data_IF_209678772123
#
_entry.id   IF_209678772123
#
_cell.length_a   1.000
_cell.length_b   1.000
_cell.length_c   1.000
_cell.angle_alpha   90.00
_cell.angle_beta   90.00
_cell.angle_gamma   90.00
#
_symmetry.space_group_name_H-M   'P 1'
#
loop_
_entity.id
_entity.type
_entity.pdbx_description
1 polymer ?
#
# COMPACT_ATOMS: atom_id res chain seq x y z
N UNK A 1 10.60 -12.97 0.06
CA UNK A 1 11.68 -12.11 -0.43
C UNK A 1 12.36 -13.33 0.77
N UNK A 2 12.88 -12.76 1.80
CA UNK A 2 13.73 -13.23 2.97
C UNK A 2 13.81 -15.07 2.98
N UNK A 3 12.78 -16.10 2.41
CA UNK A 3 13.15 -17.49 2.04
C UNK A 3 13.47 -17.64 0.26
N UNK A 4 13.74 -16.41 -0.40
CA UNK A 4 13.92 -16.93 -1.87
C UNK A 4 13.63 -16.93 -2.57
N UNK A 5 11.60 -16.62 -2.00
CA UNK A 5 10.95 -16.38 -3.02
C UNK A 5 11.03 -15.02 -3.88
N UNK A 6 11.07 -15.09 -5.25
CA UNK A 6 11.06 -13.80 -6.01
C UNK A 6 9.82 -13.01 -6.47
N UNK A 7 9.59 -12.52 -5.24
CA UNK A 7 7.90 -11.64 -5.57
C UNK A 7 7.75 -10.32 -4.67
N UNK A 8 7.32 -9.20 -5.66
CA UNK A 8 7.08 -8.16 -5.16
C UNK A 8 6.02 -7.50 -5.85
N UNK A 9 5.34 -6.83 -4.89
CA UNK A 9 4.01 -6.51 -6.30
C UNK A 9 4.40 -5.07 -6.77
N UNK A 10 5.30 -4.32 -6.55
CA UNK A 10 5.85 -3.17 -7.20
C UNK A 10 6.24 -3.57 -8.47
N UNK A 11 7.10 -4.69 -8.90
CA UNK A 11 7.77 -5.18 -10.19
C UNK A 11 6.69 -6.51 -11.20
N UNK A 12 5.81 -7.24 -10.11
CA UNK A 12 5.02 -8.08 -10.86
C UNK A 12 3.69 -7.83 -10.72
N UNK A 13 2.82 -6.72 -9.94
CA UNK A 13 2.07 -6.12 -10.75
C UNK A 13 2.00 -4.64 -10.26
N UNK A 14 2.60 -3.74 -11.19
CA UNK A 14 3.34 -2.69 -11.09
C UNK A 14 1.82 -1.60 -11.13
N UNK A 15 2.30 -0.39 -10.20
CA UNK A 15 1.36 0.64 -10.01
C UNK A 15 1.91 1.98 -9.69
N UNK A 16 1.18 3.10 -10.03
CA UNK A 16 1.87 3.96 -9.73
C UNK A 16 3.37 4.37 -10.15
N UNK A 17 3.59 4.01 -11.68
CA UNK A 17 4.43 4.16 -12.31
C UNK A 17 5.78 3.30 -11.59
N UNK A 18 5.69 2.48 -10.81
CA UNK A 18 6.78 1.59 -10.50
C UNK A 18 7.47 1.12 -11.58
N UNK A 19 6.81 0.88 -13.00
CA UNK A 19 7.57 0.09 -13.88
C UNK A 19 8.71 1.19 -14.51
N UNK A 20 8.82 2.50 -14.15
CA UNK A 20 9.67 3.31 -15.15
C UNK A 20 10.82 3.29 -14.30
N UNK A 21 10.93 2.86 -12.69
CA UNK A 21 11.94 2.90 -11.99
C UNK A 21 12.94 1.89 -11.98
N UNK A 22 14.44 1.99 -11.69
CA UNK A 22 15.09 0.95 -11.15
C UNK A 22 15.67 0.98 -10.48
N UNK A 23 15.26 -0.51 -9.98
CA UNK A 23 15.34 -1.09 -8.36
C UNK A 23 15.59 -2.50 -8.56
N UNK A 24 16.04 -3.08 -7.50
CA UNK A 24 16.17 -4.47 -7.34
C UNK A 24 15.84 -4.95 -6.25
N UNK A 25 15.09 -6.59 -6.61
CA UNK A 25 14.01 -6.98 -5.08
C UNK A 25 14.96 -7.68 -4.63
N UNK A 26 15.41 -7.57 -2.91
CA UNK A 26 16.37 -8.04 -2.27
C UNK A 26 15.93 -9.05 -2.05
N UNK A 27 16.28 -10.76 -1.59
CA UNK A 27 16.02 -11.96 -1.82
C UNK A 27 17.24 -12.78 -0.54
N UNK A 28 16.63 -13.28 0.41
CA UNK A 28 17.50 -14.18 1.49
C UNK A 28 17.46 -15.53 0.44
N UNK A 29 18.46 -16.30 1.42
CA UNK A 29 18.47 -17.52 1.01
C UNK A 29 18.04 -18.57 2.26
N UNK A 30 18.27 -18.67 3.36
CA UNK A 30 17.88 -19.19 4.46
C UNK A 30 16.50 -19.46 5.07
N UNK A 31 16.04 -17.76 5.31
CA UNK A 31 14.55 -17.30 5.50
C UNK A 31 14.47 -17.19 6.94
N UNK A 32 16.21 -17.46 7.56
CA UNK A 32 15.87 -16.98 9.16
C UNK A 32 15.66 -15.25 9.64
N UNK A 33 15.42 -14.77 10.76
CA UNK A 33 15.54 -13.89 11.12
C UNK A 33 16.18 -13.32 10.40
N UNK A 34 17.53 -12.80 10.71
CA UNK A 34 18.98 -12.23 10.12
C UNK A 34 18.78 -12.22 8.64
N UNK A 35 18.19 -12.77 7.61
CA UNK A 35 17.94 -12.89 5.66
C UNK A 35 17.38 -12.19 6.15
N UNK A 36 15.84 -11.98 6.75
CA UNK A 36 14.77 -10.88 7.03
C UNK A 36 15.48 -9.17 7.58
N UNK A 37 16.30 -9.21 8.45
CA UNK A 37 16.91 -7.98 8.61
C UNK A 37 17.75 -7.73 7.79
N UNK A 38 18.52 -7.95 6.93
CA UNK A 38 19.35 -8.16 5.70
C UNK A 38 18.15 -7.52 4.79
N UNK A 39 17.16 -8.03 4.08
CA UNK A 39 16.37 -7.88 3.04
C UNK A 39 15.84 -6.05 3.88
N UNK A 40 15.53 -6.36 4.69
CA UNK A 40 14.59 -4.85 5.18
C UNK A 40 15.87 -3.93 5.22
N UNK A 41 17.40 -3.96 5.47
CA UNK A 41 17.99 -3.15 5.01
C UNK A 41 18.32 -2.57 3.92
N UNK A 42 18.45 -3.68 3.01
CA UNK A 42 18.26 -3.86 1.35
C UNK A 42 17.63 -2.63 0.81
N UNK A 43 16.05 -3.13 1.37
CA UNK A 43 15.16 -2.47 0.86
C UNK A 43 15.40 -0.77 1.06
N UNK A 44 15.78 -0.44 2.77
CA UNK A 44 16.03 0.71 2.35
C UNK A 44 17.42 1.61 1.13
N UNK A 45 17.59 0.50 0.90
CA UNK A 45 18.75 1.36 0.34
C UNK A 45 18.19 1.45 -1.36
N UNK A 46 17.37 0.94 -1.43
CA UNK A 46 16.22 0.69 -2.96
C UNK A 46 15.45 1.60 -2.84
N UNK A 47 15.03 2.05 -1.76
CA UNK A 47 14.33 3.12 -1.62
C UNK A 47 14.37 4.58 -1.71
N UNK A 48 15.72 4.44 -1.28
CA UNK A 48 16.55 5.52 -1.41
C UNK A 48 16.75 6.11 -2.98
N UNK A 49 17.34 4.76 -3.45
CA UNK A 49 17.59 4.92 -4.99
C UNK A 49 16.10 5.55 -6.07
N UNK A 50 15.29 4.88 -5.35
CA UNK A 50 13.93 5.43 -5.79
C UNK A 50 13.80 6.82 -6.02
N UNK A 51 13.84 7.36 -4.93
CA UNK A 51 13.74 8.92 -4.56
C UNK A 51 14.47 9.40 -4.76
N UNK A 52 15.95 9.50 -5.31
CA UNK A 52 16.81 10.13 -6.33
C UNK A 52 16.16 9.95 -7.61
N UNK A 53 15.77 8.68 -8.26
CA UNK A 53 15.22 8.91 -9.46
C UNK A 53 13.89 9.38 -9.60
N UNK A 54 13.19 9.52 -8.55
CA UNK A 54 11.42 10.66 -8.52
C UNK A 54 12.48 11.72 -9.18
N UNK A 55 13.50 12.36 -7.98
CA UNK A 55 13.73 13.28 -7.84
C UNK A 55 13.94 14.23 -9.18
N UNK A 56 15.23 13.45 -10.09
CA UNK A 56 16.17 13.54 -11.28
C UNK A 56 14.78 13.61 -12.41
N UNK A 57 13.53 12.89 -12.72
CA UNK A 57 13.23 12.46 -13.47
C UNK A 57 11.32 12.98 -12.91
N UNK A 58 11.24 14.16 -12.34
CA UNK A 58 10.19 14.43 -11.73
C UNK A 58 9.22 15.66 -13.23
N UNK A 59 8.06 15.32 -13.61
CA UNK A 59 7.69 15.84 -14.73
C UNK A 59 6.79 17.30 -13.52
N UNK A 60 7.01 18.08 -14.80
CA UNK A 60 5.54 19.56 -14.63
C UNK A 60 4.36 19.21 -14.86
N UNK A 61 3.71 19.18 -14.21
CA UNK A 61 2.10 19.66 -15.02
C UNK A 61 1.48 19.92 -13.44
N UNK A 62 0.02 19.14 -14.16
CA UNK A 62 -1.40 19.47 -13.10
C UNK A 62 -1.01 17.97 -12.11
N UNK A 63 -1.12 17.87 -10.73
CA UNK A 63 -1.17 16.73 -9.42
C UNK A 63 -2.51 16.23 -9.79
N UNK A 64 -3.31 16.91 -9.88
CA UNK A 64 -5.26 16.27 -9.68
C UNK A 64 -5.58 15.60 -11.28
N UNK A 65 -6.20 15.10 -11.42
CA UNK A 65 -7.37 14.67 -12.33
C UNK A 65 -8.38 15.99 -12.70
N UNK A 66 -8.65 16.55 -13.88
CA UNK A 66 -9.48 17.98 -14.31
C UNK A 66 -10.52 17.21 -14.47
N UNK A 67 -11.26 16.39 -13.19
CA UNK A 67 -12.77 16.28 -12.97
C UNK A 67 -13.10 16.47 -11.66
N UNK A 68 -14.23 17.91 -11.68
CA UNK A 68 -15.09 17.97 -10.56
C UNK A 68 -15.67 17.07 -9.67
N UNK A 69 -15.94 15.98 -10.41
CA UNK A 69 -17.01 14.58 -9.96
C UNK A 69 -16.31 13.76 -9.26
N UNK A 70 -14.49 14.09 -9.21
CA UNK A 70 -13.24 13.11 -8.47
C UNK A 70 -12.51 13.64 -7.78
N UNK A 71 -12.03 15.11 -8.42
CA UNK A 71 -11.58 15.92 -7.08
C UNK A 71 -11.93 17.08 -6.74
N UNK A 72 -11.73 18.21 -5.79
CA UNK A 72 -12.60 18.92 -5.36
C UNK A 72 -11.54 20.27 -6.12
N UNK A 73 -12.82 20.99 -6.77
CA UNK A 73 -12.69 22.53 -6.84
C UNK A 73 -11.53 23.46 -6.55
N UNK A 74 -10.31 24.08 -7.01
CA UNK A 74 -9.60 24.85 -6.56
C UNK A 74 -10.39 25.95 -5.69
N UNK A 75 -9.66 26.39 -4.85
CA UNK A 75 -10.36 27.41 -3.39
C UNK A 75 -10.94 28.51 -4.63
N UNK A 76 -10.12 28.97 -5.35
CA UNK A 76 -9.98 30.35 -5.62
C UNK A 76 -12.13 30.04 -6.83
N UNK A 77 -12.07 29.18 -7.25
CA UNK A 77 -13.18 28.99 -8.08
C UNK A 77 -14.33 28.63 -7.22
N UNK A 78 -14.04 27.83 -6.55
CA UNK A 78 -15.29 27.78 -5.02
C UNK A 78 -15.94 28.87 -4.77
N UNK A 79 -14.85 30.36 -4.55
CA UNK A 79 -15.45 31.26 -4.17
C UNK A 79 -16.00 32.35 -5.23
N UNK A 80 -15.56 32.20 -6.63
CA UNK A 80 -16.11 32.93 -7.38
C UNK A 80 -16.96 32.50 -8.74
N UNK A 81 -16.87 31.49 -8.52
CA UNK A 81 -18.12 30.87 -9.36
C UNK A 81 -19.33 29.63 -8.30
N UNK A 82 -20.81 30.16 -9.35
CA UNK A 82 -21.34 29.13 -8.64
C UNK A 82 -21.49 27.62 -8.84
N UNK A 83 -20.78 27.15 -10.38
CA UNK A 83 -20.25 25.83 -10.57
C UNK A 83 -19.62 25.25 -9.66
N UNK A 84 -18.02 25.96 -9.16
CA UNK A 84 -17.40 25.52 -8.36
C UNK A 84 -17.96 25.02 -7.05
N UNK A 85 -18.86 26.10 -6.51
CA UNK A 85 -19.58 25.92 -5.03
C UNK A 85 -20.52 24.75 -5.21
N UNK A 86 -21.15 24.95 -5.99
CA UNK A 86 -22.30 23.62 -6.33
C UNK A 86 -21.07 22.13 -5.71
N UNK A 87 -19.82 22.20 -6.64
CA UNK A 87 -18.95 21.05 -7.01
C UNK A 87 -18.62 20.40 -5.66
N UNK A 88 -17.89 21.61 -4.99
CA UNK A 88 -17.84 21.13 -3.68
C UNK A 88 -18.45 21.09 -2.84
N UNK A 89 -19.98 21.58 -2.59
CA UNK A 89 -21.08 20.84 -1.81
C UNK A 89 -21.25 19.72 -2.27
N UNK A 90 -21.06 19.67 -3.16
CA UNK A 90 -22.13 17.99 -3.98
C UNK A 90 -20.48 17.19 -3.54
N UNK A 91 -19.30 17.35 -3.56
CA UNK A 91 -18.88 16.05 -3.25
C UNK A 91 -18.09 16.23 -2.14
N UNK A 92 -18.09 16.87 -1.45
CA UNK A 92 -18.77 17.07 0.31
C UNK A 92 -19.49 16.08 1.23
N UNK A 93 -20.82 16.67 0.58
CA UNK A 93 -21.77 15.56 0.97
C UNK A 93 -21.77 13.88 0.32
N UNK A 94 -21.73 14.60 -0.56
CA UNK A 94 -21.79 13.40 -1.68
C UNK A 94 -20.73 11.84 -1.57
N UNK A 95 -19.87 12.81 -1.65
CA UNK A 95 -18.50 12.35 -2.12
C UNK A 95 -18.40 11.61 -3.65
N UNK A 96 -17.55 11.09 -4.23
CA UNK A 96 -17.34 10.32 -5.25
C UNK A 96 -18.00 9.13 -5.58
N UNK A 97 -18.88 9.11 -6.39
CA UNK A 97 -20.24 8.09 -7.07
C UNK A 97 -19.07 6.65 -7.89
N UNK A 98 -18.36 6.05 -7.55
CA UNK A 98 -17.62 4.64 -8.40
C UNK A 98 -18.76 3.90 -8.69
N UNK A 99 -18.50 3.19 -10.39
CA UNK A 99 -19.37 2.90 -10.62
C UNK A 99 -19.57 1.56 -9.93
N UNK A 100 -21.05 0.64 -10.43
CA UNK A 100 -21.25 -0.37 -9.57
C UNK A 100 -20.04 -1.64 -10.02
N UNK A 101 -20.15 -2.46 -9.21
CA UNK A 101 -19.01 -3.64 -9.11
C UNK A 101 -17.96 -3.41 -8.17
N UNK A 102 -16.82 -4.80 -8.09
CA UNK A 102 -16.04 -5.10 -7.03
C UNK A 102 -14.59 -4.81 -7.47
N UNK A 103 -14.01 -4.64 -6.81
CA UNK A 103 -12.52 -4.38 -7.12
C UNK A 103 -11.28 -4.90 -6.19
N UNK A 104 -10.30 -5.91 -6.81
CA UNK A 104 -9.37 -5.99 -5.38
C UNK A 104 -8.04 -5.12 -5.78
N UNK A 105 -7.41 -4.69 -4.84
CA UNK A 105 -6.25 -3.69 -5.49
C UNK A 105 -4.50 -4.17 -4.25
N UNK A 106 -4.04 -4.97 -4.56
CA UNK A 106 -2.89 -5.00 -3.65
C UNK A 106 -2.00 -4.13 -3.92
N UNK A 107 -1.02 -3.47 -3.13
CA UNK A 107 0.22 -2.70 -2.86
C UNK A 107 0.79 -3.36 -2.19
N UNK A 108 2.49 -2.73 -2.54
CA UNK A 108 3.58 -3.43 -1.29
C UNK A 108 3.76 -2.49 -0.45
N UNK A 109 3.10 -2.50 0.78
CA UNK A 109 3.53 -2.05 1.77
C UNK A 109 4.61 -2.74 2.27
N UNK A 110 5.39 -1.52 3.62
CA UNK A 110 6.70 -2.16 4.14
C UNK A 110 6.31 -3.36 5.14
N UNK A 111 5.34 -3.75 4.96
CA UNK A 111 5.23 -4.84 5.86
C UNK A 111 4.40 -6.35 4.81
N UNK A 112 4.32 -6.25 3.74
CA UNK A 112 4.55 -6.65 2.39
C UNK A 112 2.96 -6.49 1.93
N UNK A 113 2.23 -7.12 1.34
CA UNK A 113 1.29 -7.10 0.18
C UNK A 113 -0.10 -6.77 1.27
N UNK A 114 -0.33 -5.45 1.38
CA UNK A 114 -1.54 -5.65 1.95
C UNK A 114 -2.35 -4.43 0.77
N UNK A 115 -3.83 -5.00 0.78
CA UNK A 115 -4.66 -5.38 -0.12
C UNK A 115 -6.06 -4.79 0.28
N UNK A 116 -6.86 -3.80 -0.79
CA UNK A 116 -7.86 -3.64 -0.12
C UNK A 116 -9.68 -4.04 -1.26
N UNK A 117 -10.06 -5.64 -0.92
CA UNK A 117 -11.30 -5.55 -1.72
C UNK A 117 -12.29 -4.71 -1.52
N UNK A 118 -13.00 -4.13 -2.59
CA UNK A 118 -14.15 -2.76 -2.24
C UNK A 118 -15.14 -3.21 -3.54
N UNK A 119 -16.20 -2.64 -2.44
CA UNK A 119 -17.36 -3.12 -3.34
C UNK A 119 -17.97 -1.98 -3.34
N UNK A 120 -18.43 -1.43 -4.46
CA UNK A 120 -19.66 -0.36 -5.08
C UNK A 120 -20.97 -0.54 -5.70
N UNK A 121 -21.83 -0.03 -4.57
CA UNK A 121 -23.42 -0.09 -5.30
C UNK A 121 -23.87 1.09 -6.30
N UNK A 122 -22.80 2.25 -6.31
CA UNK A 122 -23.04 2.86 -7.41
C UNK A 122 -23.49 4.83 -6.42
N UNK A 123 -23.42 4.32 -4.97
CA UNK A 123 -24.27 5.68 -4.51
C UNK A 123 -21.88 5.97 -3.69
N UNK A 124 -22.13 6.91 -3.41
CA UNK A 124 -20.82 7.47 -2.73
C UNK A 124 -19.93 7.39 -1.03
N UNK A 125 -21.11 5.68 -0.78
CA UNK A 125 -20.65 4.90 -0.10
C UNK A 125 -20.14 3.31 -0.20
N UNK A 126 -19.14 3.48 0.19
CA UNK A 126 -18.54 1.74 -0.12
C UNK A 126 -19.76 0.78 0.41
N UNK A 127 -20.28 -0.05 -0.18
CA UNK A 127 -20.90 -1.27 -0.26
C UNK A 127 -20.25 -1.97 1.31
N UNK A 128 -18.99 -2.39 0.74
CA UNK A 128 -18.11 -3.65 1.58
C UNK A 128 -16.39 -2.58 1.30
N UNK A 129 -16.09 -3.21 2.16
CA UNK A 129 -14.86 -3.06 2.23
C UNK A 129 -14.04 -4.13 3.13
N UNK A 130 -13.20 -4.88 2.21
CA UNK A 130 -12.25 -6.02 3.20
C UNK A 130 -10.51 -5.23 3.14
N UNK A 131 -9.92 -5.43 4.17
CA UNK A 131 -8.21 -5.11 4.10
C UNK A 131 -7.75 -6.52 4.37
N UNK A 132 -7.27 -6.95 2.96
CA UNK A 132 -6.08 -8.19 3.32
C UNK A 132 -4.90 -7.67 4.12
N UNK A 133 -4.83 -7.64 5.40
CA UNK A 133 -3.97 -6.97 6.28
C UNK A 133 -2.60 -8.52 5.83
N UNK A 134 -1.45 -7.67 5.68
CA UNK A 134 -0.33 -8.77 5.78
C UNK A 134 0.18 -9.30 7.34
N UNK A 135 -0.18 -8.38 8.32
CA UNK A 135 0.10 -8.98 9.79
C UNK A 135 -0.74 -9.92 10.24
N UNK A 136 -2.02 -10.45 9.72
CA UNK A 136 -2.94 -11.35 9.76
C UNK A 136 -2.76 -12.11 9.47
N UNK A 137 -2.07 -12.47 8.26
CA UNK A 137 -1.85 -13.50 8.08
C UNK A 137 -0.13 -13.97 8.29
N UNK A 138 0.43 -12.98 8.89
CA UNK A 138 1.66 -13.36 9.26
C UNK A 138 1.37 -13.98 10.42
N UNK A 139 0.75 -13.36 11.13
CA UNK A 139 0.16 -14.19 12.52
C UNK A 139 -0.31 -15.75 12.55
N UNK A 140 -0.68 -15.80 11.25
CA UNK A 140 -1.47 -17.22 10.92
C UNK A 140 -0.23 -18.47 10.67
N UNK A 141 0.94 -17.65 10.56
CA UNK A 141 2.04 -18.14 10.45
C UNK A 141 3.24 -18.81 11.70
N UNK A 142 2.95 -17.43 12.62
CA UNK A 142 4.24 -17.36 13.68
C UNK A 142 3.94 -18.54 14.66
N UNK A 143 2.93 -19.16 14.98
CA UNK A 143 3.14 -20.36 15.73
C UNK A 143 3.91 -21.80 14.83
N UNK A 144 4.23 -21.95 13.93
CA UNK A 144 4.78 -22.72 12.86
C UNK A 144 6.06 -22.09 13.19
N UNK A 145 6.56 -21.26 12.93
CA UNK A 145 8.08 -20.46 13.29
C UNK A 145 8.74 -20.40 14.26
N UNK A 146 7.16 -20.51 15.69
CA UNK A 146 7.81 -20.62 16.96
C UNK A 146 7.97 -22.15 17.51
N UNK A 147 7.51 -23.26 16.93
CA UNK A 147 7.48 -24.50 17.73
C UNK A 147 9.07 -25.13 17.13
N UNK A 148 9.87 -25.71 18.29
CA UNK A 148 11.27 -26.18 18.31
C UNK A 148 12.13 -25.33 18.62
N UNK A 149 11.91 -24.01 18.93
CA UNK A 149 12.39 -22.84 19.46
C UNK A 149 12.31 -22.48 20.80
N UNK A 150 13.10 -21.83 21.54
CA UNK A 150 13.11 -21.70 22.57
C UNK A 150 12.19 -20.49 23.38
N UNK A 151 12.00 -19.74 24.42
CA UNK A 151 11.13 -18.89 25.07
C UNK A 151 11.95 -17.71 24.77
N UNK A 152 13.28 -17.56 24.92
CA UNK A 152 14.29 -16.30 24.08
C UNK A 152 14.04 -15.72 22.82
N UNK A 153 13.45 -16.95 21.93
CA UNK A 153 13.30 -16.70 20.30
C UNK A 153 12.10 -15.98 19.92
N UNK A 154 11.43 -15.85 21.10
CA UNK A 154 9.96 -16.07 20.75
C UNK A 154 9.87 -13.96 20.17
N UNK A 155 10.91 -13.45 21.29
CA UNK A 155 11.54 -11.82 21.04
C UNK A 155 11.32 -11.29 19.20
N UNK A 156 12.46 -11.97 18.89
CA UNK A 156 13.21 -11.84 17.62
C UNK A 156 12.10 -12.20 16.68
N UNK A 157 11.84 -13.67 17.10
CA UNK A 157 10.68 -13.75 15.45
C UNK A 157 9.63 -12.97 15.43
N UNK A 158 9.45 -12.47 16.74
CA UNK A 158 7.84 -11.86 16.86
C UNK A 158 8.25 -10.40 15.99
N UNK A 159 9.55 -10.16 16.49
CA UNK A 159 10.28 -8.35 16.22
C UNK A 159 10.25 -8.35 14.87
N UNK A 160 10.73 -9.56 13.82
CA UNK A 160 10.87 -10.01 12.42
C UNK A 160 9.83 -9.99 11.63
N UNK A 161 8.54 -10.75 12.19
CA UNK A 161 7.19 -10.90 11.48
C UNK A 161 6.63 -9.62 11.67
N UNK A 162 7.04 -8.45 12.14
CA UNK A 162 6.63 -6.81 12.33
C UNK A 162 5.07 -7.00 12.04
N UNK A 163 4.29 -7.70 13.27
CA UNK A 163 2.68 -7.84 13.53
C UNK A 163 2.40 -6.22 14.04
N UNK A 164 1.55 -5.51 13.37
CA UNK A 164 1.04 -4.78 13.69
C UNK A 164 -0.21 -4.29 14.39
N UNK A 165 -0.87 -4.06 15.62
CA UNK A 165 -2.08 -4.78 16.19
C UNK A 165 -3.03 -4.28 15.61
N UNK A 166 -2.85 -2.64 15.27
CA UNK A 166 -4.22 -2.16 14.55
C UNK A 166 -4.56 -2.63 13.10
N UNK A 167 -3.66 -3.10 12.49
CA UNK A 167 -3.18 -4.10 11.08
C UNK A 167 -3.97 -5.25 11.43
N UNK A 168 -3.80 -6.07 12.41
CA UNK A 168 -4.15 -7.13 12.25
C UNK A 168 -5.49 -7.34 13.12
N UNK A 169 -6.25 -6.87 13.55
CA UNK A 169 -7.71 -6.89 14.80
C UNK A 169 -8.61 -6.19 13.83
N UNK A 170 -8.87 -5.91 12.46
CA UNK A 170 -9.76 -5.16 11.58
C UNK A 170 -10.87 -5.71 11.34
#
# INVERSE_FOLDING_TARGET
RASGLDYDVRRDFPYSSYEEFEFTVPLGTKGDNYDRFLVRFQELYQCMRICEQAMDRMPAGEIAVDDPHIFLAPKDEVYNSIDGMINHFEMVIFGVKPPKGDVYLPVEGGNGELGFYTVSDGTGRPYKVHVRAPSFIHMGAVREMLIGETIADVVPIFGMVNMIGGECDR
#
